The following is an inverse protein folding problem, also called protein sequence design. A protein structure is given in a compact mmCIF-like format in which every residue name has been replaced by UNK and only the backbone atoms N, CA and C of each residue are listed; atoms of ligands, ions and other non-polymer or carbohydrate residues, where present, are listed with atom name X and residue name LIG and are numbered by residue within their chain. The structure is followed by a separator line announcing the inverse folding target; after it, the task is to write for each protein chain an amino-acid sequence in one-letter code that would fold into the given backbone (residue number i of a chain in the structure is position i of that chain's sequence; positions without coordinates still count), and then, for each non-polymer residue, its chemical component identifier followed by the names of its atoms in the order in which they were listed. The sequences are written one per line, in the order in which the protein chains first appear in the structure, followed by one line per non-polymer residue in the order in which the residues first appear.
data_IF_555812111229
#
_entry.id   IF_555812111229
#
_cell.length_a   1.000
_cell.length_b   1.000
_cell.length_c   1.000
_cell.angle_alpha   90.00
_cell.angle_beta   90.00
_cell.angle_gamma   90.00
#
_symmetry.space_group_name_H-M   'P 1'
#
loop_
_entity.id
_entity.type
_entity.pdbx_description
1 polymer ?
#
# COMPACT_ATOMS: atom_id res chain seq x y z
N UNK A 1 0.39 62.84 27.97
CA UNK A 1 -0.59 62.22 26.42
C UNK A 1 -0.02 61.62 25.41
N UNK A 2 -0.90 61.26 24.51
CA UNK A 2 -0.72 60.37 23.61
C UNK A 2 0.81 58.83 23.15
N UNK A 3 0.13 57.84 22.90
CA UNK A 3 0.31 56.41 22.84
C UNK A 3 0.88 56.47 21.42
N UNK A 4 1.77 55.55 21.12
CA UNK A 4 1.48 54.51 19.93
C UNK A 4 2.62 54.18 19.26
N UNK A 5 2.14 52.75 19.21
CA UNK A 5 2.71 51.67 18.38
C UNK A 5 4.21 51.45 17.70
N UNK A 6 5.09 50.13 18.18
CA UNK A 6 5.83 49.20 17.45
C UNK A 6 5.10 49.30 16.48
N UNK A 7 6.23 49.46 15.31
CA UNK A 7 5.88 48.63 13.83
C UNK A 7 6.08 47.61 13.83
N UNK A 8 4.93 46.50 13.73
CA UNK A 8 5.02 44.97 13.24
C UNK A 8 5.38 45.34 11.58
N UNK A 9 5.88 44.52 11.14
CA UNK A 9 6.39 44.40 9.81
C UNK A 9 5.68 43.15 9.17
N UNK A 10 4.26 43.47 9.05
CA UNK A 10 3.45 42.59 8.40
C UNK A 10 3.75 42.31 7.46
N UNK A 11 3.99 40.59 6.95
CA UNK A 11 4.18 40.00 5.56
C UNK A 11 3.04 39.97 5.13
N UNK A 12 2.79 40.85 3.76
CA UNK A 12 1.85 40.54 2.87
C UNK A 12 1.52 39.18 2.53
N UNK A 13 0.14 38.38 3.23
CA UNK A 13 0.12 37.44 3.09
C UNK A 13 -1.14 37.96 1.78
N UNK A 14 -0.91 37.80 0.30
CA UNK A 14 -1.59 37.61 -0.26
C UNK A 14 -2.81 36.56 -0.31
N UNK A 15 -3.71 37.22 -0.40
CA UNK A 15 -4.86 36.40 -0.19
C UNK A 15 -5.81 36.18 -1.77
N UNK A 16 -5.17 34.87 -2.12
CA UNK A 16 -5.77 34.23 -3.59
C UNK A 16 -7.57 33.87 -2.43
N UNK A 17 -8.55 34.43 -3.77
CA UNK A 17 -9.65 34.32 -3.45
C UNK A 17 -10.35 32.66 -4.29
N UNK A 18 -10.83 32.09 -2.87
CA UNK A 18 -11.69 30.62 -3.77
C UNK A 18 -12.30 30.84 -4.96
N UNK A 19 -11.17 30.57 -6.23
CA UNK A 19 -11.98 30.19 -7.17
C UNK A 19 -13.12 28.52 -7.09
N UNK A 20 -13.89 29.13 -7.65
CA UNK A 20 -15.36 28.12 -7.65
C UNK A 20 -14.30 26.61 -8.03
N UNK A 21 -15.35 25.55 -6.82
CA UNK A 21 -15.06 24.45 -6.76
C UNK A 21 -15.98 23.55 -7.68
N UNK A 22 -15.40 23.55 -9.10
CA UNK A 22 -16.10 22.57 -10.25
C UNK A 22 -16.66 21.49 -9.53
N UNK A 23 -17.52 21.29 -9.04
CA UNK A 23 -18.66 19.91 -8.74
C UNK A 23 -18.40 18.92 -10.30
N UNK A 24 -17.32 18.17 -10.31
CA UNK A 24 -17.39 16.66 -11.05
C UNK A 24 -15.72 16.24 -10.73
N UNK A 25 -16.18 14.87 -9.76
CA UNK A 25 -15.47 13.84 -10.00
C UNK A 25 -16.15 13.12 -8.75
N UNK A 26 -17.31 12.83 -8.98
CA UNK A 26 -18.22 11.52 -8.11
C UNK A 26 -17.48 10.25 -8.97
N UNK A 27 -17.58 9.30 -7.76
CA UNK A 27 -17.32 8.04 -7.72
C UNK A 27 -15.70 7.72 -8.04
N UNK A 28 -15.21 6.89 -7.52
CA UNK A 28 -15.41 5.65 -6.96
C UNK A 28 -14.68 4.79 -6.17
N UNK A 29 -15.05 5.29 -4.64
CA UNK A 29 -14.85 3.97 -3.73
C UNK A 29 -15.86 2.56 -3.88
N UNK A 30 -14.13 2.43 -4.42
CA UNK A 30 -14.35 0.73 -5.01
C UNK A 30 -13.97 -0.12 -4.13
N UNK A 31 -14.70 -0.13 -3.17
CA UNK A 31 -14.58 -1.53 -2.21
C UNK A 31 -14.66 -2.80 -2.87
N UNK A 32 -13.51 -3.49 -3.15
CA UNK A 32 -13.51 -4.81 -4.13
C UNK A 32 -12.61 -4.90 -5.07
N UNK A 33 -11.60 -4.41 -5.38
CA UNK A 33 -10.77 -3.93 -6.79
C UNK A 33 -10.32 -5.21 -6.78
N UNK A 34 -10.33 -5.78 -8.10
CA UNK A 34 -9.71 -7.03 -8.90
C UNK A 34 -8.51 -6.21 -9.72
N UNK A 35 -7.38 -5.71 -9.03
CA UNK A 35 -6.56 -5.21 -9.87
C UNK A 35 -6.46 -5.28 -11.45
N UNK A 36 -6.21 -3.95 -12.35
CA UNK A 36 -6.19 -4.58 -13.61
C UNK A 36 -5.61 -3.46 -14.28
N UNK A 37 -3.83 -3.67 -14.61
CA UNK A 37 -3.18 -2.96 -14.75
C UNK A 37 -3.12 -2.01 -16.04
N UNK A 38 -2.96 -1.08 -16.44
CA UNK A 38 -2.48 0.05 -17.37
C UNK A 38 -1.83 -0.68 -18.66
N UNK A 39 -2.36 -1.08 -19.61
CA UNK A 39 -1.92 -1.37 -21.29
C UNK A 39 -1.14 -0.20 -21.18
N UNK A 40 0.35 -0.70 -21.25
CA UNK A 40 1.22 0.33 -22.41
C UNK A 40 0.97 0.20 -23.83
N UNK A 41 1.06 1.56 -24.16
CA UNK A 41 1.44 2.70 -24.06
C UNK A 41 0.25 3.83 -23.96
N UNK A 42 -1.17 3.75 -23.75
CA UNK A 42 -2.14 4.03 -23.79
C UNK A 42 -2.58 4.27 -22.72
N UNK A 43 -2.10 4.60 -21.33
CA UNK A 43 -2.14 4.77 -19.88
C UNK A 43 -1.97 6.24 -19.76
N UNK A 44 -3.09 7.35 -19.85
CA UNK A 44 -2.85 8.45 -19.76
C UNK A 44 -2.16 8.80 -17.93
N UNK A 45 -1.36 9.64 -18.38
CA UNK A 45 -0.63 10.56 -17.40
C UNK A 45 -1.33 10.47 -16.18
N UNK A 46 -0.85 9.87 -15.10
CA UNK A 46 -1.13 10.73 -13.77
C UNK A 46 0.13 11.42 -13.55
N UNK A 47 -0.38 12.82 -13.86
CA UNK A 47 0.40 13.42 -13.57
C UNK A 47 0.23 13.89 -11.87
N UNK A 48 1.56 13.27 -10.94
CA UNK A 48 1.47 14.06 -9.91
C UNK A 48 2.03 15.13 -9.70
N UNK A 49 1.16 16.03 -9.34
CA UNK A 49 0.78 17.59 -9.32
C UNK A 49 2.47 18.25 -9.13
N UNK A 50 2.60 19.16 -10.52
CA UNK A 50 3.58 20.43 -10.54
C UNK A 50 4.73 20.49 -9.26
N UNK A 51 5.96 20.10 -10.00
CA UNK A 51 7.07 20.82 -9.45
C UNK A 51 8.20 19.38 -9.57
N UNK A 52 8.20 18.72 -10.70
CA UNK A 52 9.12 17.46 -10.67
C UNK A 52 9.40 17.38 -12.43
N UNK A 53 10.47 18.10 -12.81
CA UNK A 53 11.09 18.30 -13.93
C UNK A 53 10.68 17.00 -15.02
N UNK A 54 10.21 17.11 -15.97
CA UNK A 54 9.73 16.33 -17.75
C UNK A 54 10.90 15.73 -18.19
N UNK A 55 11.68 14.67 -17.04
CA UNK A 55 13.19 14.40 -17.51
C UNK A 55 12.72 12.54 -16.55
N UNK A 56 12.43 11.37 -17.56
CA UNK A 56 12.73 10.50 -17.21
C UNK A 56 12.18 9.56 -16.31
N UNK A 57 11.00 10.16 -15.91
CA UNK A 57 10.07 8.86 -14.81
C UNK A 57 9.52 8.21 -15.46
N UNK A 58 10.02 6.77 -15.52
CA UNK A 58 9.18 5.81 -16.51
C UNK A 58 8.02 5.64 -15.86
N UNK A 59 6.98 5.22 -16.72
CA UNK A 59 5.57 5.23 -16.43
C UNK A 59 5.25 3.72 -15.38
N UNK A 60 5.03 4.33 -14.53
CA UNK A 60 4.75 2.97 -13.42
C UNK A 60 3.16 2.14 -13.98
N UNK A 61 3.39 1.26 -14.46
CA UNK A 61 2.22 0.56 -14.17
C UNK A 61 0.91 1.19 -13.00
N UNK A 62 -0.49 1.20 -13.25
CA UNK A 62 -1.18 1.04 -12.21
C UNK A 62 -3.15 0.73 -12.84
N UNK A 63 -3.52 0.12 -11.68
CA UNK A 63 -4.52 -0.03 -11.80
C UNK A 63 -5.39 1.06 -12.08
N UNK A 64 -6.29 0.85 -13.55
CA UNK A 64 -7.30 1.10 -14.19
C UNK A 64 -8.60 2.15 -13.12
N UNK A 65 -8.99 1.05 -12.52
CA UNK A 65 -9.95 1.01 -11.59
C UNK A 65 -9.64 2.16 -10.40
N UNK A 66 -8.85 1.67 -10.08
CA UNK A 66 -8.30 2.52 -8.31
C UNK A 66 -7.39 3.62 -8.29
N UNK A 67 -6.29 3.48 -9.32
CA UNK A 67 -5.70 3.98 -9.42
C UNK A 67 -4.33 3.79 -8.58
N UNK A 68 -4.72 2.64 -7.83
CA UNK A 68 -2.86 1.70 -7.60
C UNK A 68 -2.12 1.39 -8.08
N UNK A 69 -0.91 1.95 -7.60
CA UNK A 69 0.62 2.08 -8.37
C UNK A 69 1.28 0.20 -8.32
N UNK A 70 1.39 -0.23 -9.63
CA UNK A 70 1.99 -1.57 -9.91
C UNK A 70 3.16 -2.06 -8.65
N UNK A 71 3.58 -2.73 -8.14
CA UNK A 71 4.75 -2.93 -7.71
C UNK A 71 5.60 -4.04 -8.87
N UNK A 72 6.44 -3.13 -9.40
CA UNK A 72 7.50 -3.53 -10.73
C UNK A 72 8.78 -4.03 -10.28
N UNK A 73 9.31 -3.93 -8.59
CA UNK A 73 10.29 -4.53 -8.38
C UNK A 73 10.11 -6.17 -8.52
N UNK A 74 11.09 -6.79 -8.01
CA UNK A 74 11.89 -8.42 -7.69
C UNK A 74 10.84 -8.53 -6.67
N UNK A 75 10.60 -7.81 -5.44
CA UNK A 75 10.39 -8.21 -4.32
C UNK A 75 8.66 -8.36 -4.43
N UNK A 76 7.61 -8.84 -5.23
CA UNK A 76 6.97 -8.55 -5.50
C UNK A 76 5.86 -9.69 -4.13
N UNK A 77 4.81 -9.48 -3.47
CA UNK A 77 3.98 -10.06 -3.11
C UNK A 77 3.53 -11.23 -3.60
N UNK A 78 3.69 -12.59 -3.07
CA UNK A 78 2.81 -13.99 -3.58
C UNK A 78 1.43 -14.07 -2.65
N UNK A 79 0.80 -15.17 -3.18
CA UNK A 79 -0.70 -15.03 -3.08
C UNK A 79 -0.40 -15.55 -1.83
N UNK A 80 -1.68 -15.82 -1.25
CA UNK A 80 -2.01 -16.38 0.19
C UNK A 80 -1.72 -17.91 0.15
N UNK A 81 -1.85 -18.49 -0.91
CA UNK A 81 -1.47 -20.00 -0.91
C UNK A 81 -0.48 -20.62 -1.09
N UNK A 82 0.62 -19.27 -1.26
CA UNK A 82 2.44 -19.85 -1.11
C UNK A 82 2.45 -19.72 0.56
N UNK A 83 1.90 -18.87 1.38
CA UNK A 83 1.71 -19.15 2.64
C UNK A 83 1.08 -19.79 3.14
N UNK A 84 0.01 -20.68 3.11
CA UNK A 84 -0.73 -22.22 3.22
C UNK A 84 0.32 -22.98 2.85
N UNK A 85 0.99 -23.03 2.02
CA UNK A 85 1.80 -24.14 1.18
C UNK A 85 2.81 -24.24 2.61
N UNK A 86 3.75 -23.44 2.88
CA UNK A 86 4.76 -22.44 3.91
C UNK A 86 4.06 -23.34 5.21
N UNK A 87 2.94 -23.25 5.75
CA UNK A 87 2.53 -23.59 6.77
C UNK A 87 1.96 -24.89 6.98
N UNK A 88 1.45 -25.49 5.69
CA UNK A 88 1.73 -26.83 5.64
C UNK A 88 3.15 -28.17 5.80
N UNK A 89 3.97 -27.24 5.74
CA UNK A 89 5.42 -28.34 5.66
C UNK A 89 6.16 -28.29 6.84
N UNK A 90 5.81 -27.09 7.96
CA UNK A 90 6.12 -26.47 8.98
C UNK A 90 5.62 -27.61 10.06
N UNK A 91 6.32 -28.64 10.29
CA UNK A 91 5.99 -29.70 11.16
C UNK A 91 5.72 -29.53 12.80
N UNK A 92 6.10 -28.56 13.10
CA UNK A 92 6.59 -27.81 14.41
C UNK A 92 4.85 -27.51 14.82
N UNK A 93 3.66 -27.05 13.55
CA UNK A 93 2.53 -26.65 13.93
C UNK A 93 1.31 -27.46 14.07
N UNK A 94 0.68 -27.67 14.92
CA UNK A 94 -0.66 -28.50 14.68
C UNK A 94 -1.27 -28.13 14.09
N UNK A 95 -2.20 -28.96 13.83
CA UNK A 95 -3.60 -28.66 12.74
C UNK A 95 -4.61 -27.86 13.00
N UNK A 96 -4.73 -27.10 14.05
CA UNK A 96 -5.68 -26.42 14.48
C UNK A 96 -4.74 -24.95 14.34
N UNK A 97 -3.57 -24.80 14.89
CA UNK A 97 -2.57 -24.00 14.62
C UNK A 97 -2.69 -23.04 13.09
N UNK A 98 -2.29 -24.17 12.21
CA UNK A 98 -2.54 -23.87 10.77
C UNK A 98 -3.94 -23.36 10.53
N UNK A 99 -4.86 -23.58 11.10
CA UNK A 99 -5.90 -23.52 10.77
C UNK A 99 -6.44 -21.94 11.43
N UNK A 100 -6.06 -21.36 12.51
CA UNK A 100 -5.65 -20.62 13.07
C UNK A 100 -5.08 -19.32 12.18
N UNK A 101 -3.82 -19.77 12.10
CA UNK A 101 -2.83 -18.74 11.57
C UNK A 101 -4.04 -18.11 9.90
N UNK A 102 -4.13 -19.37 9.45
CA UNK A 102 -4.73 -19.20 7.84
C UNK A 102 -5.94 -17.73 8.06
N UNK A 103 -6.80 -18.30 9.22
CA UNK A 103 -7.98 -17.78 9.16
C UNK A 103 -7.48 -16.19 9.73
N UNK A 104 -6.35 -15.99 10.23
CA UNK A 104 -5.96 -14.89 10.35
C UNK A 104 -5.32 -13.59 9.35
N UNK A 105 -4.36 -14.70 8.48
CA UNK A 105 -4.20 -13.99 6.98
C UNK A 105 -4.99 -13.54 6.49
N UNK A 106 -6.21 -14.54 6.30
CA UNK A 106 -7.08 -13.98 5.24
C UNK A 106 -8.23 -12.96 6.01
N UNK A 107 -8.42 -12.57 7.18
CA UNK A 107 -9.17 -11.53 7.69
C UNK A 107 -7.69 -10.44 7.06
N UNK A 108 -6.77 -10.55 7.11
CA UNK A 108 -5.82 -9.23 6.43
C UNK A 108 -6.16 -9.12 5.23
N UNK A 109 -7.09 -8.02 4.81
CA UNK A 109 -7.66 -6.99 3.54
C UNK A 109 -6.52 -6.94 2.64
N UNK A 110 -4.99 -6.43 2.74
CA UNK A 110 -4.16 -6.22 2.29
C UNK A 110 -3.00 -7.64 1.89
N UNK A 111 -3.23 -8.63 2.54
CA UNK A 111 -2.29 -9.46 2.40
C UNK A 111 -2.49 -10.05 1.52
N UNK A 112 -3.25 -10.26 0.92
CA UNK A 112 -3.73 -10.88 -0.53
C UNK A 112 -3.30 -9.92 -1.62
N UNK A 113 -3.23 -8.65 -1.56
CA UNK A 113 -3.08 -8.11 -2.49
C UNK A 113 -1.31 -7.81 -3.37
N UNK A 114 -1.37 -8.71 -4.41
CA UNK A 114 -0.42 -9.54 -4.77
C UNK A 114 0.01 -8.30 -5.91
N UNK A 115 -0.82 -7.32 -6.12
CA UNK A 115 -0.90 -6.09 -7.13
C UNK A 115 0.22 -5.14 -6.72
N UNK A 116 -0.28 -4.40 -5.41
CA UNK A 116 0.61 -3.44 -5.03
C UNK A 116 2.16 -3.89 -4.05
N UNK A 117 1.73 -4.74 -3.03
CA UNK A 117 2.30 -4.96 -2.05
C UNK A 117 3.65 -5.72 -2.59
N UNK A 118 4.54 -5.68 -1.28
CA UNK A 118 6.15 -6.08 -1.31
C UNK A 118 5.61 -7.69 -0.90
N UNK A 119 6.68 -8.63 -1.12
CA UNK A 119 7.01 -10.00 -0.03
C UNK A 119 7.48 -9.58 1.34
N UNK A 120 8.72 -8.54 1.17
CA UNK A 120 9.43 -8.35 2.41
C UNK A 120 8.53 -7.65 3.76
N UNK A 121 7.22 -7.35 3.13
CA UNK A 121 6.38 -6.88 4.11
C UNK A 121 5.26 -7.32 4.59
N UNK A 122 4.95 -8.72 4.06
CA UNK A 122 3.91 -9.78 3.60
C UNK A 122 4.80 -10.44 5.47
N UNK A 123 6.26 -11.13 4.39
CA UNK A 123 7.16 -11.73 5.63
C UNK A 123 6.86 -11.79 6.73
N UNK A 124 7.30 -10.28 7.23
CA UNK A 124 7.21 -9.61 8.45
C UNK A 124 5.87 -9.86 9.52
N UNK A 125 4.68 -9.70 8.20
CA UNK A 125 3.25 -10.32 9.22
C UNK A 125 3.10 -11.56 9.04
N UNK A 126 3.42 -12.28 7.97
CA UNK A 126 3.48 -13.50 8.35
C UNK A 126 3.97 -14.45 9.60
N UNK A 127 5.57 -13.74 10.01
CA UNK A 127 6.43 -14.29 11.16
C UNK A 127 5.78 -13.44 12.56
N UNK A 128 4.91 -12.76 12.11
CA UNK A 128 4.38 -12.22 13.47
C UNK A 128 2.67 -12.99 13.90
N UNK A 129 2.41 -13.22 13.08
CA UNK A 129 1.14 -14.11 13.51
C UNK A 129 1.70 -15.53 13.66
N UNK A 130 2.58 -16.09 13.02
CA UNK A 130 2.92 -17.39 13.23
C UNK A 130 3.23 -17.09 14.48
N UNK A 131 4.23 -16.06 15.27
CA UNK A 131 4.49 -16.40 16.42
C UNK A 131 3.66 -15.55 17.42
N UNK A 132 2.52 -15.58 17.25
CA UNK A 132 0.88 -14.98 17.68
C UNK A 132 0.47 -16.32 18.36
N UNK A 133 0.36 -17.18 17.11
CA UNK A 133 -0.28 -18.90 17.47
C UNK A 133 0.24 -19.58 17.90
N UNK A 134 1.92 -19.94 17.62
CA UNK A 134 2.84 -20.69 17.70
C UNK A 134 3.78 -19.90 18.81
N UNK A 135 4.49 -21.12 19.68
CA UNK A 135 5.52 -20.54 20.36
C UNK A 135 7.03 -20.56 19.59
N UNK A 136 7.42 -20.25 18.11
CA UNK A 136 7.91 -20.94 17.44
C UNK A 136 9.04 -20.07 17.32
N UNK A 137 10.61 -19.74 17.78
CA UNK A 137 11.30 -18.61 16.99
C UNK A 137 11.34 -18.31 16.09
N UNK A 138 11.90 -17.37 15.42
CA UNK A 138 11.67 -16.63 14.26
C UNK A 138 12.88 -17.38 13.34
N UNK A 139 13.94 -17.95 13.74
CA UNK A 139 14.89 -18.49 12.81
C UNK A 139 14.34 -19.88 12.66
N UNK A 140 13.55 -20.23 12.65
CA UNK A 140 12.72 -21.77 12.94
C UNK A 140 11.50 -21.47 11.50
N UNK A 141 11.15 -20.42 11.85
CA UNK A 141 10.06 -19.61 10.74
C UNK A 141 10.51 -19.16 9.30
N UNK A 142 12.04 -18.78 9.55
CA UNK A 142 12.74 -18.07 8.16
C UNK A 142 12.92 -18.95 7.76
N UNK A 143 13.74 -20.64 7.97
CA UNK A 143 14.26 -21.43 7.46
C UNK A 143 13.18 -21.65 6.23
N UNK A 144 11.75 -21.81 6.12
CA UNK A 144 10.60 -22.12 5.21
C UNK A 144 10.47 -21.18 4.28
N UNK A 145 10.96 -19.64 4.58
CA UNK A 145 10.17 -18.58 3.40
C UNK A 145 11.36 -18.29 2.28
#
# INVERSE_FOLDING_TARGET
MVAFKKRLISHDIIMAEPGEKNANNKNNEISGCTHKSSRWPEGNWFFLSDNVTQQGLANHPHCIYCGTIKNISSDRAKSLGYYTGILGRMKELKKIQVRLISNELQAYDEFNDTYAQSKTWQIRIFIDIVKKHANISEQAIVKYL
#
